data_IF_310033035704
#
_entry.id   IF_310033035704
#
_cell.length_a   1.000
_cell.length_b   1.000
_cell.length_c   1.000
_cell.angle_alpha   90.00
_cell.angle_beta   90.00
_cell.angle_gamma   90.00
#
_symmetry.space_group_name_H-M   'P 1'
#
loop_
_entity.id
_entity.type
_entity.pdbx_description
1 polymer ?
#
# COMPACT_ATOMS: atom_id res chain seq x y z
N UNK A 1 14.56 20.76 17.20
CA UNK A 1 13.04 20.87 15.74
C UNK A 1 14.02 19.61 14.72
N UNK A 2 12.86 18.71 14.11
CA UNK A 2 13.55 17.83 13.19
C UNK A 2 13.84 18.59 11.96
N UNK A 3 14.80 17.91 11.49
CA UNK A 3 15.50 18.27 10.05
C UNK A 3 14.26 18.26 9.17
N UNK A 4 13.42 17.08 8.66
CA UNK A 4 12.21 17.22 8.36
C UNK A 4 11.52 18.36 8.14
N UNK A 5 11.54 18.93 9.31
CA UNK A 5 10.38 20.33 9.13
C UNK A 5 10.78 21.24 8.85
N UNK A 6 12.45 21.49 8.87
CA UNK A 6 12.86 22.62 8.23
C UNK A 6 12.49 22.47 6.59
N UNK A 7 13.01 21.59 5.98
CA UNK A 7 12.99 21.10 4.54
C UNK A 7 11.58 21.09 4.28
N UNK A 8 10.60 20.52 5.07
CA UNK A 8 9.05 21.17 4.61
C UNK A 8 8.71 22.61 4.70
N UNK A 9 9.40 23.78 5.48
CA UNK A 9 8.98 25.31 5.54
C UNK A 9 9.93 25.57 4.42
N UNK A 10 11.17 25.60 3.58
CA UNK A 10 12.13 25.78 3.11
C UNK A 10 11.26 25.51 1.42
N UNK A 11 10.51 24.18 1.49
CA UNK A 11 9.65 23.60 0.45
C UNK A 11 8.87 24.28 0.00
N UNK A 12 7.87 24.76 1.59
CA UNK A 12 6.39 25.17 1.09
C UNK A 12 6.91 26.99 0.71
N UNK A 13 8.22 27.76 1.37
CA UNK A 13 8.57 28.93 0.86
C UNK A 13 8.71 28.94 -0.37
N UNK A 14 9.33 28.08 -1.04
CA UNK A 14 9.87 27.98 -2.32
C UNK A 14 8.54 27.98 -3.62
N UNK A 15 7.48 27.22 -2.79
CA UNK A 15 6.40 26.75 -3.92
C UNK A 15 5.59 28.02 -3.88
N UNK A 16 5.39 28.81 -2.29
CA UNK A 16 4.73 30.16 -2.73
C UNK A 16 5.25 31.39 -3.55
N UNK A 17 6.99 31.34 -3.32
CA UNK A 17 7.36 32.13 -4.41
C UNK A 17 7.42 31.82 -6.04
N UNK A 18 7.72 30.57 -5.99
CA UNK A 18 7.00 30.47 -7.44
C UNK A 18 6.01 30.53 -7.81
N UNK A 19 4.75 30.08 -7.27
CA UNK A 19 3.58 30.35 -7.31
C UNK A 19 3.22 32.12 -7.49
N UNK A 20 3.69 33.31 -6.62
CA UNK A 20 3.55 34.13 -6.98
C UNK A 20 4.19 34.72 -8.56
N UNK A 21 5.58 34.28 -8.68
CA UNK A 21 5.97 34.42 -9.67
C UNK A 21 5.46 34.18 -11.02
N UNK A 22 4.74 33.12 -10.89
CA UNK A 22 3.74 32.42 -12.08
C UNK A 22 2.61 33.44 -12.45
N UNK A 23 2.02 33.82 -11.21
CA UNK A 23 0.83 34.98 -11.23
C UNK A 23 1.12 36.10 -11.82
N UNK A 24 2.40 36.75 -11.74
CA UNK A 24 3.03 38.39 -12.15
C UNK A 24 3.30 37.58 -13.77
N UNK A 25 3.87 36.81 -14.36
CA UNK A 25 4.41 36.28 -15.47
C UNK A 25 2.46 36.22 -16.32
N UNK A 26 1.67 35.44 -15.75
CA UNK A 26 0.78 35.37 -16.31
C UNK A 26 -0.21 36.05 -16.84
N UNK A 27 0.04 37.66 -15.73
CA UNK A 27 -0.51 39.00 -15.87
C UNK A 27 0.85 39.82 -16.61
N UNK A 28 1.27 39.44 -17.25
CA UNK A 28 2.40 40.26 -17.44
C UNK A 28 2.49 40.74 -19.22
N UNK A 29 1.17 40.04 -20.02
CA UNK A 29 1.01 40.81 -21.75
C UNK A 29 1.23 41.86 -21.52
N UNK A 30 1.53 42.80 -20.95
CA UNK A 30 2.26 44.32 -21.18
C UNK A 30 3.29 44.75 -20.31
N UNK A 31 3.92 43.66 -19.50
CA UNK A 31 5.39 43.98 -18.70
C UNK A 31 6.56 44.35 -19.61
N UNK A 32 6.64 45.37 -19.32
CA UNK A 32 8.37 46.30 -19.66
C UNK A 32 9.77 45.41 -19.67
N UNK A 33 10.32 45.36 -20.68
CA UNK A 33 11.87 44.76 -20.92
C UNK A 33 12.31 44.62 -19.53
N UNK A 34 12.40 46.35 -18.98
CA UNK A 34 13.05 46.58 -17.57
C UNK A 34 12.16 45.96 -16.36
N UNK A 35 11.26 45.52 -16.04
CA UNK A 35 10.73 44.54 -15.25
C UNK A 35 10.92 43.23 -15.06
N UNK A 36 11.53 42.38 -16.15
CA UNK A 36 11.42 40.94 -16.40
C UNK A 36 13.05 40.94 -16.34
N UNK A 37 13.48 41.98 -16.47
CA UNK A 37 15.23 41.95 -16.58
C UNK A 37 15.16 41.75 -15.12
N UNK A 38 14.60 42.67 -13.75
CA UNK A 38 14.47 43.08 -13.04
C UNK A 38 14.63 41.67 -12.01
N UNK A 39 13.55 41.18 -12.46
CA UNK A 39 12.62 40.03 -11.98
C UNK A 39 13.63 38.81 -11.82
N UNK A 40 14.79 38.79 -13.04
CA UNK A 40 15.27 37.25 -13.57
C UNK A 40 16.51 38.12 -12.45
N UNK A 41 17.05 39.64 -12.38
CA UNK A 41 18.06 39.62 -11.43
C UNK A 41 17.94 39.44 -9.97
N UNK A 42 17.32 39.26 -9.77
CA UNK A 42 16.28 39.16 -8.26
C UNK A 42 16.79 37.42 -7.93
N UNK A 43 15.36 36.74 -8.79
CA UNK A 43 15.58 34.82 -8.56
C UNK A 43 17.04 34.75 -8.90
N UNK A 44 17.78 34.73 -9.91
CA UNK A 44 19.05 34.33 -10.30
C UNK A 44 20.08 33.86 -8.63
N UNK A 45 20.48 35.17 -8.43
CA UNK A 45 21.16 35.02 -7.04
C UNK A 45 20.30 34.21 -5.91
N UNK A 46 19.35 34.18 -6.18
CA UNK A 46 18.59 33.46 -4.58
C UNK A 46 18.53 32.41 -4.84
N UNK A 47 18.26 31.91 -6.48
CA UNK A 47 18.19 30.32 -6.56
C UNK A 47 19.75 29.89 -5.81
N UNK A 48 20.92 30.61 -6.77
CA UNK A 48 22.08 29.57 -6.41
C UNK A 48 22.15 29.98 -4.34
N UNK A 49 22.01 30.91 -4.19
CA UNK A 49 22.56 31.03 -2.56
C UNK A 49 21.25 30.09 -2.20
N UNK A 50 20.37 29.72 -2.55
CA UNK A 50 19.67 28.12 -1.93
C UNK A 50 20.29 27.04 -2.32
N UNK A 51 21.16 26.45 -3.59
CA UNK A 51 21.85 25.57 -3.58
C UNK A 51 23.16 25.39 -2.57
N UNK A 52 23.58 26.61 -2.85
CA UNK A 52 24.83 26.68 -1.33
C UNK A 52 24.74 26.10 -0.68
N UNK A 53 23.84 26.78 0.36
CA UNK A 53 22.83 26.39 1.92
C UNK A 53 22.58 24.93 1.40
N UNK A 54 21.77 24.10 0.47
CA UNK A 54 21.25 22.88 0.94
C UNK A 54 22.65 21.89 0.57
N UNK A 55 23.92 22.41 -0.42
CA UNK A 55 24.79 21.86 -0.28
C UNK A 55 25.63 21.62 0.77
N UNK A 56 25.60 22.62 1.97
CA UNK A 56 26.38 22.83 2.59
C UNK A 56 25.62 22.11 3.83
N UNK A 57 23.94 21.72 4.06
CA UNK A 57 23.55 21.56 4.77
C UNK A 57 23.31 19.97 4.78
N UNK A 58 23.71 19.26 3.63
CA UNK A 58 23.97 17.74 3.23
C UNK A 58 25.44 17.86 3.48
N UNK A 59 26.79 18.33 3.52
CA UNK A 59 28.41 18.20 4.08
C UNK A 59 27.83 18.03 5.43
N UNK A 60 27.14 19.33 6.21
CA UNK A 60 26.95 18.89 7.42
C UNK A 60 26.71 17.49 7.98
N UNK A 61 25.56 16.93 7.31
CA UNK A 61 25.55 15.19 7.66
C UNK A 61 26.06 14.30 7.50
N UNK A 62 27.22 14.28 6.99
CA UNK A 62 28.25 13.59 6.69
C UNK A 62 29.29 13.53 7.20
N UNK A 63 29.40 14.68 7.70
CA UNK A 63 30.75 15.20 8.65
C UNK A 63 30.38 14.70 10.12
N UNK A 64 28.96 14.53 10.75
CA UNK A 64 28.80 13.98 11.29
C UNK A 64 28.89 12.51 11.99
N UNK A 65 28.28 11.79 10.66
CA UNK A 65 28.59 10.41 10.97
C UNK A 65 29.89 10.25 10.79
N UNK A 66 31.11 10.55 10.08
CA UNK A 66 32.24 10.27 10.11
C UNK A 66 32.78 10.79 11.34
N UNK A 67 32.11 11.67 12.17
CA UNK A 67 32.67 11.98 13.51
C UNK A 67 32.56 10.96 14.45
N UNK A 68 31.51 10.19 14.22
CA UNK A 68 30.87 9.10 15.30
C UNK A 68 31.47 8.32 15.21
N UNK A 69 31.96 7.65 14.10
CA UNK A 69 33.24 6.40 13.78
C UNK A 69 34.65 7.02 13.80
N UNK A 70 34.83 7.89 13.84
CA UNK A 70 36.51 8.45 13.79
C UNK A 70 37.09 8.16 14.97
N UNK A 71 36.25 7.94 16.07
CA UNK A 71 36.61 8.01 17.67
C UNK A 71 36.76 6.47 17.50
N UNK A 72 36.00 5.49 16.58
CA UNK A 72 35.81 4.04 16.70
C UNK A 72 37.00 3.79 15.72
N UNK A 73 37.36 3.98 14.82
CA UNK A 73 38.81 4.02 14.09
C UNK A 73 39.98 4.44 14.96
N UNK A 74 40.00 5.44 16.45
CA UNK A 74 41.11 5.31 16.66
C UNK A 74 41.93 4.58 17.44
N UNK A 75 40.82 3.46 17.99
CA UNK A 75 41.40 2.50 18.64
C UNK A 75 42.26 1.35 17.50
N UNK A 76 43.65 1.48 17.66
CA UNK A 76 44.98 0.76 16.95
C UNK A 76 45.03 -0.65 17.32
N UNK A 77 44.10 -1.11 17.70
CA UNK A 77 43.73 -2.69 18.49
C UNK A 77 43.36 -3.52 17.03
N UNK A 78 43.84 -4.02 16.25
CA UNK A 78 43.26 -4.73 14.71
C UNK A 78 42.37 -5.79 14.85
N UNK A 79 41.83 -6.42 16.55
CA UNK A 79 40.84 -7.04 16.50
C UNK A 79 39.28 -6.15 16.13
N UNK A 80 39.50 -5.02 17.27
CA UNK A 80 38.23 -4.05 16.77
C UNK A 80 37.84 -3.59 14.95
N UNK A 81 38.77 -3.37 14.64
CA UNK A 81 39.15 -2.90 12.99
C UNK A 81 38.46 -4.55 12.10
N UNK A 82 39.15 -5.74 13.02
CA UNK A 82 38.29 -6.74 11.90
C UNK A 82 36.26 -6.60 12.49
N UNK A 83 36.62 -6.49 13.43
CA UNK A 83 35.16 -6.61 14.29
C UNK A 83 34.10 -5.78 13.44
N UNK A 84 34.25 -4.50 13.56
CA UNK A 84 34.05 -3.29 12.44
C UNK A 84 34.08 -3.65 11.14
N UNK A 85 34.50 -4.35 10.63
CA UNK A 85 34.32 -4.43 9.07
C UNK A 85 33.40 -5.50 8.97
N UNK A 86 33.52 -6.94 9.81
CA UNK A 86 32.20 -8.17 9.37
C UNK A 86 30.64 -7.34 9.73
N UNK A 87 30.87 -6.39 10.54
CA UNK A 87 29.70 -6.02 11.45
C UNK A 87 29.13 -5.05 10.16
N UNK A 88 30.30 -3.92 9.54
CA UNK A 88 29.54 -3.30 8.28
C UNK A 88 28.74 -3.93 7.27
N UNK A 89 30.08 -5.20 6.85
CA UNK A 89 29.31 -6.16 5.54
C UNK A 89 28.18 -6.76 6.18
N UNK A 90 27.82 -6.75 7.46
CA UNK A 90 26.31 -7.90 7.67
C UNK A 90 25.50 -6.45 7.98
N UNK A 91 25.76 -5.34 7.79
CA UNK A 91 24.74 -4.27 7.84
C UNK A 91 24.78 -3.86 6.57
N UNK A 92 25.67 -3.64 5.69
CA UNK A 92 25.73 -3.92 4.26
C UNK A 92 24.38 -4.78 3.24
N UNK A 93 24.44 -6.18 3.89
CA UNK A 93 23.84 -7.14 3.04
C UNK A 93 22.28 -7.15 3.79
N UNK A 94 22.20 -6.47 5.46
CA UNK A 94 21.33 -6.59 5.80
C UNK A 94 20.27 -5.03 4.77
N UNK A 95 20.88 -4.08 4.55
CA UNK A 95 20.44 -3.07 3.94
C UNK A 95 19.88 -3.72 2.45
N UNK A 96 20.41 -4.26 1.95
CA UNK A 96 20.49 -4.82 0.59
C UNK A 96 19.54 -5.41 0.44
N UNK A 97 19.02 -6.42 1.58
CA UNK A 97 18.39 -7.62 1.13
C UNK A 97 16.91 -6.74 1.69
N UNK A 98 16.72 -6.14 2.49
CA UNK A 98 15.83 -5.04 2.61
C UNK A 98 15.42 -4.38 1.81
N UNK A 99 16.21 -3.16 0.94
CA UNK A 99 15.89 -2.79 -0.58
C UNK A 99 15.36 -3.65 -1.70
N UNK A 100 15.62 -4.86 -1.23
CA UNK A 100 15.79 -5.99 -2.50
C UNK A 100 14.26 -6.60 -2.30
N UNK A 101 13.95 -6.78 -1.23
CA UNK A 101 12.72 -7.16 -0.75
C UNK A 101 11.71 -6.08 -0.85
N UNK A 102 11.63 -4.59 -0.67
CA UNK A 102 11.10 -3.88 -0.72
C UNK A 102 10.75 -3.49 -2.44
N UNK A 103 11.61 -3.52 -3.32
CA UNK A 103 11.31 -3.38 -4.70
C UNK A 103 10.82 -4.92 -5.00
N UNK A 104 10.99 -6.38 -4.72
CA UNK A 104 10.32 -7.26 -5.11
C UNK A 104 8.93 -7.09 -4.50
N UNK A 105 8.27 -6.39 -3.81
CA UNK A 105 6.91 -6.29 -2.95
C UNK A 105 6.56 -5.60 -4.06
N UNK A 106 7.43 -4.42 -4.45
CA UNK A 106 6.00 -3.24 -5.25
C UNK A 106 5.98 -3.72 -6.85
N UNK A 107 7.57 -4.66 -6.96
CA UNK A 107 7.06 -5.29 -8.21
C UNK A 107 5.90 -6.01 -8.58
N UNK A 108 5.74 -7.57 -7.70
CA UNK A 108 4.77 -8.37 -7.21
C UNK A 108 3.10 -7.21 -7.19
N UNK A 109 3.60 -6.23 -6.53
CA UNK A 109 1.84 -5.34 -6.44
C UNK A 109 1.62 -4.78 -7.82
N UNK A 110 2.69 -4.21 -8.13
CA UNK A 110 2.62 -3.89 -9.81
C UNK A 110 1.80 -4.68 -10.75
N UNK A 111 2.20 -5.81 -10.63
CA UNK A 111 1.78 -7.75 -11.64
C UNK A 111 0.62 -7.70 -11.15
N UNK A 112 0.10 -7.41 -10.03
CA UNK A 112 -0.84 -7.92 -9.56
C UNK A 112 -1.94 -6.87 -9.91
N UNK A 113 -1.61 -5.66 -9.41
CA UNK A 113 -2.70 -4.20 -10.11
C UNK A 113 -2.92 -3.95 -11.82
N UNK A 114 -1.85 -4.48 -12.35
CA UNK A 114 -1.84 -4.66 -14.29
C UNK A 114 -2.75 -6.09 -14.26
N UNK A 115 -3.53 -6.80 -13.39
CA UNK A 115 -4.45 -7.96 -13.72
C UNK A 115 -5.75 -7.43 -13.68
N UNK A 116 -5.72 -6.21 -12.96
CA UNK A 116 -7.32 -5.74 -12.35
C UNK A 116 -7.68 -5.42 -13.75
N UNK A 117 -9.28 -6.17 -14.18
CA UNK A 117 -10.14 -5.38 -15.46
C UNK A 117 -10.59 -4.46 -14.58
N UNK A 118 -11.03 -3.48 -15.97
CA UNK A 118 -12.57 -2.28 -15.45
C UNK A 118 -13.15 -2.55 -14.91
N UNK A 119 -13.41 -4.04 -15.00
CA UNK A 119 -14.72 -3.84 -14.05
C UNK A 119 -14.58 -4.08 -12.53
N UNK A 120 -13.08 -3.92 -11.80
CA UNK A 120 -12.42 -4.27 -10.75
C UNK A 120 -12.12 -5.95 -10.62
N UNK A 121 -12.13 -6.38 -11.41
CA UNK A 121 -12.23 -8.05 -11.31
C UNK A 121 -10.72 -8.67 -11.52
N UNK A 122 -10.41 -9.47 -10.30
CA UNK A 122 -8.76 -10.07 -11.10
C UNK A 122 -8.47 -10.98 -11.79
N UNK A 123 -8.35 -11.18 -13.21
CA UNK A 123 -8.19 -12.27 -13.60
C UNK A 123 -8.29 -13.77 -13.58
N UNK A 124 -6.87 -13.54 -12.47
CA UNK A 124 -6.75 -15.03 -11.66
C UNK A 124 -7.75 -15.59 -10.61
N UNK A 125 -7.98 -14.49 -9.92
CA UNK A 125 -9.12 -14.78 -9.24
C UNK A 125 -10.43 -15.40 -9.22
N UNK A 126 -11.30 -14.50 -10.53
CA UNK A 126 -12.17 -15.23 -11.29
C UNK A 126 -11.84 -16.69 -11.81
N UNK A 127 -10.65 -16.88 -12.01
CA UNK A 127 -10.39 -18.22 -13.11
C UNK A 127 -10.37 -19.42 -12.18
N UNK A 128 -9.91 -18.84 -10.80
CA UNK A 128 -9.84 -19.57 -9.73
C UNK A 128 -11.35 -20.26 -8.66
N UNK A 129 -12.10 -19.11 -9.22
CA UNK A 129 -13.84 -19.40 -8.39
C UNK A 129 -14.49 -20.20 -9.72
N UNK A 130 -14.19 -19.64 -10.59
CA UNK A 130 -14.71 -20.39 -11.87
C UNK A 130 -14.38 -21.64 -11.81
N UNK A 131 -13.79 -22.43 -11.61
CA UNK A 131 -13.15 -24.00 -11.64
C UNK A 131 -13.76 -24.48 -10.41
N UNK A 132 -14.59 -24.35 -9.27
CA UNK A 132 -15.03 -23.93 -7.88
C UNK A 132 -16.42 -24.07 -8.43
N UNK A 133 -17.03 -23.42 -8.88
CA UNK A 133 -18.42 -22.77 -9.54
C UNK A 133 -19.24 -24.31 -10.04
N UNK A 134 -19.99 -24.62 -9.58
CA UNK A 134 -21.20 -25.86 -10.53
C UNK A 134 -21.44 -25.60 -11.84
N UNK A 135 -22.03 -24.02 -12.26
CA UNK A 135 -22.03 -23.29 -13.44
C UNK A 135 -21.48 -22.59 -13.17
N UNK A 136 -20.08 -22.46 -14.65
CA UNK A 136 -19.43 -21.52 -14.51
C UNK A 136 -19.71 -20.31 -15.76
N UNK A 137 -20.50 -21.15 -16.50
CA UNK A 137 -21.53 -19.97 -17.21
C UNK A 137 -22.54 -18.99 -16.71
N UNK A 138 -22.96 -18.89 -15.14
CA UNK A 138 -23.73 -18.50 -14.99
C UNK A 138 -22.91 -17.50 -14.12
N UNK A 139 -21.41 -17.24 -13.95
CA UNK A 139 -20.56 -16.47 -13.69
C UNK A 139 -20.95 -14.84 -13.85
N UNK A 140 -21.80 -13.89 -13.11
CA UNK A 140 -21.31 -12.12 -12.80
C UNK A 140 -20.88 -11.77 -11.96
N UNK A 141 -19.74 -10.81 -12.43
CA UNK A 141 -19.02 -10.13 -11.57
C UNK A 141 -19.79 -8.80 -11.07
N UNK A 142 -19.55 -8.69 -9.21
CA UNK A 142 -20.33 -7.50 -9.29
C UNK A 142 -19.25 -6.48 -8.81
N UNK A 143 -18.66 -6.85 -7.73
CA UNK A 143 -17.20 -6.14 -7.06
C UNK A 143 -16.69 -6.57 -6.50
N UNK A 144 -15.49 -6.12 -6.31
CA UNK A 144 -14.26 -6.79 -5.65
C UNK A 144 -13.83 -5.73 -4.72
N UNK A 145 -13.24 -6.05 -3.55
CA UNK A 145 -12.11 -5.11 -2.80
C UNK A 145 -10.79 -5.59 -2.53
N UNK A 146 -9.73 -5.24 -2.18
CA UNK A 146 -8.48 -5.39 -1.90
C UNK A 146 -8.04 -4.68 -0.86
N UNK A 147 -7.94 -5.64 0.00
CA UNK A 147 -6.71 -4.96 1.32
C UNK A 147 -5.28 -5.39 1.88
N UNK A 148 -4.65 -4.90 1.97
CA UNK A 148 -3.18 -5.40 2.26
C UNK A 148 -3.31 -5.84 3.58
N UNK A 149 -3.01 -6.90 4.04
CA UNK A 149 -2.67 -7.22 5.93
C UNK A 149 -1.50 -7.76 5.69
N UNK A 150 -0.66 -7.34 6.65
CA UNK A 150 0.64 -7.66 7.22
C UNK A 150 0.15 -8.65 8.42
N UNK A 151 1.05 -9.57 8.49
CA UNK A 151 0.42 -11.34 9.36
C UNK A 151 2.03 -11.74 9.43
N UNK A 152 2.62 -11.82 10.41
CA UNK A 152 3.91 -12.37 11.07
C UNK A 152 4.89 -11.96 9.97
N UNK A 153 5.41 -11.27 9.90
CA UNK A 153 6.35 -10.31 9.15
C UNK A 153 5.83 -10.83 7.18
N UNK A 154 4.87 -11.25 7.35
CA UNK A 154 4.84 -11.45 5.53
C UNK A 154 3.70 -10.75 5.34
N UNK A 155 3.14 -10.21 3.69
CA UNK A 155 2.27 -9.33 3.12
C UNK A 155 1.39 -10.49 2.74
N UNK A 156 0.07 -10.01 2.47
CA UNK A 156 -0.88 -10.41 1.84
C UNK A 156 -2.09 -9.64 1.80
N UNK A 157 -2.34 -10.46 0.40
CA UNK A 157 -3.90 -9.45 -0.21
C UNK A 157 -4.77 -9.99 -0.44
N UNK A 158 -6.19 -9.95 0.97
CA UNK A 158 -7.26 -10.36 1.10
C UNK A 158 -8.01 -9.49 0.18
N UNK A 159 -8.71 -10.23 -0.32
CA UNK A 159 -9.92 -10.20 -1.89
C UNK A 159 -10.97 -11.12 -1.02
N UNK A 160 -11.90 -9.33 -1.68
CA UNK A 160 -13.22 -9.69 -0.77
C UNK A 160 -13.77 -9.87 -2.30
N UNK A 161 -14.68 -10.64 -3.14
CA UNK A 161 -15.37 -10.77 -4.11
C UNK A 161 -16.43 -11.09 -4.24
N UNK A 162 -17.53 -9.88 -4.74
CA UNK A 162 -18.98 -10.27 -4.86
C UNK A 162 -19.50 -10.65 -6.21
N UNK A 163 -19.91 -11.36 -5.93
CA UNK A 163 -20.27 -11.71 -7.15
C UNK A 163 -21.74 -12.91 -7.53
N UNK A 164 -22.72 -12.60 -8.42
CA UNK A 164 -23.68 -13.76 -9.17
C UNK A 164 -23.54 -14.96 -9.97
N UNK A 165 -23.93 -16.17 -9.31
CA UNK A 165 -24.09 -17.29 -9.64
C UNK A 165 -25.17 -17.92 -9.71
N UNK A 166 -25.77 -18.72 -10.79
CA UNK A 166 -26.78 -20.08 -10.00
C UNK A 166 -25.78 -21.22 -9.46
N UNK A 167 -26.96 -21.55 -8.30
CA UNK A 167 -26.38 -22.61 -8.01
C UNK A 167 -26.66 -24.18 -8.23
N UNK A 168 -26.64 -25.04 -7.35
CA UNK A 168 -27.44 -26.47 -8.05
C UNK A 168 -28.60 -26.40 -8.20
N UNK A 169 -29.47 -25.67 -7.71
CA UNK A 169 -30.89 -25.86 -8.06
C UNK A 169 -31.38 -24.67 -9.07
N UNK A 170 -30.92 -24.24 -9.74
CA UNK A 170 -30.86 -23.27 -10.54
C UNK A 170 -31.16 -21.50 -10.06
N UNK A 171 -31.04 -21.51 -9.01
CA UNK A 171 -31.78 -20.26 -8.69
C UNK A 171 -30.22 -19.61 -8.33
N UNK A 172 -30.79 -17.70 -8.80
CA UNK A 172 -29.50 -16.80 -9.22
C UNK A 172 -29.30 -16.79 -7.88
N UNK A 173 -27.71 -16.69 -7.09
CA UNK A 173 -27.08 -15.97 -5.90
C UNK A 173 -26.54 -15.56 -5.89
N UNK A 174 -26.18 -14.57 -4.99
CA UNK A 174 -25.78 -13.03 -4.85
C UNK A 174 -24.68 -13.84 -3.51
N UNK A 175 -23.65 -14.09 -3.32
CA UNK A 175 -22.47 -14.47 -2.87
C UNK A 175 -21.15 -13.78 -2.76
N UNK A 176 -20.89 -13.71 -1.48
CA UNK A 176 -19.27 -13.15 -1.24
C UNK A 176 -18.31 -14.12 -1.20
N UNK A 177 -17.11 -13.75 -1.32
CA UNK A 177 -16.34 -14.92 -1.25
C UNK A 177 -14.78 -13.86 -0.48
N UNK A 178 -13.94 -14.91 -0.15
CA UNK A 178 -12.28 -13.80 0.39
C UNK A 178 -11.68 -14.50 0.12
N UNK A 179 -10.55 -14.54 -0.80
CA UNK A 179 -9.39 -14.92 -0.92
C UNK A 179 -8.59 -14.03 -0.31
N UNK A 180 -7.10 -15.06 -0.25
CA UNK A 180 -5.84 -14.26 0.38
C UNK A 180 -4.83 -14.48 -1.24
N UNK A 181 -4.10 -13.76 -1.25
CA UNK A 181 -2.76 -13.83 -2.01
C UNK A 181 -1.87 -13.78 -1.36
N UNK A 182 -0.63 -14.71 -1.44
CA UNK A 182 0.30 -14.87 -0.54
C UNK A 182 1.82 -13.94 -1.32
N UNK A 183 2.83 -13.85 -1.02
CA UNK A 183 3.94 -13.11 -1.46
C UNK A 183 4.32 -14.30 -2.80
N UNK A 184 4.28 -15.17 -2.78
CA UNK A 184 4.54 -16.01 -3.99
C UNK A 184 3.54 -15.90 -5.26
N UNK A 185 2.28 -14.88 -5.01
CA UNK A 185 1.22 -14.37 -6.01
C UNK A 185 0.68 -16.39 -6.20
N UNK A 186 0.20 -16.68 -4.82
CA UNK A 186 -0.58 -18.32 -4.46
C UNK A 186 -2.26 -17.55 -4.22
N UNK A 187 -3.23 -17.65 -5.06
CA UNK A 187 -4.72 -17.38 -4.44
C UNK A 187 -5.51 -18.14 -4.02
N UNK A 188 -5.39 -18.56 -2.33
CA UNK A 188 -6.12 -19.46 -1.96
C UNK A 188 -7.63 -18.83 -1.57
N UNK A 189 -8.41 -19.69 -1.80
CA UNK A 189 -9.96 -19.77 -1.33
C UNK A 189 -10.28 -19.73 0.30
N UNK A 190 -10.51 -19.25 1.12
CA UNK A 190 -10.63 -18.98 2.30
C UNK A 190 -12.27 -19.33 3.17
N UNK A 191 -12.88 -18.58 2.47
CA UNK A 191 -14.38 -18.80 2.59
C UNK A 191 -15.29 -18.24 1.94
N UNK A 192 -16.76 -17.84 2.22
CA UNK A 192 -18.26 -17.37 2.01
C UNK A 192 -18.95 -16.98 2.87
N UNK A 193 -19.24 -15.64 2.19
CA UNK A 193 -21.05 -15.52 2.87
C UNK A 193 -21.36 -15.57 2.36
N UNK A 194 -23.18 -16.31 2.65
CA UNK A 194 -24.48 -15.87 2.56
C UNK A 194 -24.91 -14.66 2.12
N UNK A 195 -24.74 -13.50 1.38
CA UNK A 195 -25.76 -12.28 1.68
C UNK A 195 -27.37 -12.72 0.89
N UNK A 196 -28.27 -13.60 1.95
CA UNK A 196 -29.46 -13.86 1.36
C UNK A 196 -30.24 -12.50 1.82
N UNK A 197 -29.77 -11.21 1.45
CA UNK A 197 -31.00 -10.60 0.97
C UNK A 197 -32.09 -11.29 -0.08
N UNK A 198 -32.85 -12.08 0.28
CA UNK A 198 -34.13 -11.86 -0.30
C UNK A 198 -34.93 -10.80 -0.91
N UNK A 199 -34.79 -10.84 -2.65
CA UNK A 199 -35.80 -9.76 -2.64
C UNK A 199 -37.16 -10.50 -2.89
N UNK A 200 -37.75 -9.97 -1.56
CA UNK A 200 -39.48 -9.90 -1.74
C UNK A 200 -40.25 -8.94 -2.02
N UNK A 201 -40.54 -9.49 -3.03
CA UNK A 201 -41.64 -8.85 -3.65
C UNK A 201 -42.64 -9.67 -3.84
N UNK A 202 -43.81 -9.18 -2.86
CA UNK A 202 -45.34 -9.54 -2.78
C UNK A 202 -45.60 -11.08 -2.21
N UNK A 203 -46.33 -10.39 -1.09
CA UNK A 203 -47.83 -11.33 -0.53
C UNK A 203 -48.33 -12.64 -0.61
N UNK A 204 -48.50 -13.27 0.36
CA UNK A 204 -49.81 -13.02 1.14
C UNK A 204 -49.66 -13.90 2.52
N UNK A 205 -50.42 -13.46 3.49
CA UNK A 205 -50.33 -14.11 4.66
C UNK A 205 -50.58 -15.69 4.57
N UNK A 206 -49.86 -16.01 6.11
CA UNK A 206 -50.99 -17.04 7.18
C UNK A 206 -49.73 -16.65 8.29
N UNK A 207 -50.36 -16.52 9.23
CA UNK A 207 -49.52 -16.23 10.68
C UNK A 207 -49.73 -17.01 11.35
N UNK A 208 -49.03 -17.19 12.48
CA UNK A 208 -48.81 -17.85 14.04
C UNK A 208 -48.06 -18.88 14.54
N UNK A 209 -46.51 -19.05 14.78
CA UNK A 209 -46.98 -18.99 16.01
C UNK A 209 -44.78 -19.76 16.70
N UNK A 210 -44.52 -18.35 17.00
CA UNK A 210 -44.05 -18.32 18.52
C UNK A 210 -43.74 -19.50 19.41
N UNK A 211 -43.11 -19.67 20.23
CA UNK A 211 -41.58 -18.90 20.76
C UNK A 211 -40.82 -20.05 21.01
N UNK A 212 -39.23 -19.28 20.63
CA UNK A 212 -38.23 -19.63 22.04
C UNK A 212 -37.37 -18.94 22.07
N UNK A 213 -36.50 -18.85 22.72
CA UNK A 213 -35.74 -17.67 23.07
C UNK A 213 -34.69 -17.03 22.46
N UNK A 214 -34.35 -15.59 21.97
CA UNK A 214 -33.56 -14.72 22.88
C UNK A 214 -32.45 -14.95 23.28
N UNK A 215 -31.10 -14.98 22.04
CA UNK A 215 -29.77 -14.74 23.07
C UNK A 215 -28.85 -13.87 21.86
N UNK A 216 -28.88 -12.53 21.76
CA UNK A 216 -27.75 -12.15 21.33
C UNK A 216 -26.56 -12.81 20.81
N UNK A 217 -26.71 -12.32 19.10
CA UNK A 217 -25.12 -13.03 18.33
C UNK A 217 -24.40 -11.55 18.25
N UNK A 218 -23.79 -11.30 19.57
CA UNK A 218 -21.95 -10.91 19.71
C UNK A 218 -21.06 -11.64 18.64
N UNK A 219 -20.48 -11.11 17.70
CA UNK A 219 -19.05 -12.47 17.59
C UNK A 219 -19.45 -12.91 16.27
N UNK A 220 -18.96 -12.19 15.07
CA UNK A 220 -17.93 -12.70 14.29
C UNK A 220 -16.85 -12.96 14.43
N UNK A 221 -16.78 -14.03 14.92
CA UNK A 221 -15.13 -14.85 15.02
C UNK A 221 -14.57 -14.78 14.14
N UNK A 222 -14.19 -14.19 13.15
CA UNK A 222 -13.06 -14.45 12.35
C UNK A 222 -11.63 -14.80 12.64
N UNK A 223 -11.42 -14.79 13.89
CA UNK A 223 -9.92 -15.02 14.24
C UNK A 223 -9.76 -16.49 14.57
N UNK A 224 -10.58 -17.36 14.38
CA UNK A 224 -10.30 -18.76 15.31
C UNK A 224 -9.81 -19.95 14.07
N UNK A 225 -10.64 -19.47 12.59
CA UNK A 225 -10.27 -20.32 11.46
C UNK A 225 -8.70 -20.25 10.77
N UNK A 226 -8.53 -19.04 11.19
CA UNK A 226 -7.18 -18.77 10.66
C UNK A 226 -6.48 -19.50 11.33
N UNK A 227 -6.20 -19.81 12.47
CA UNK A 227 -5.18 -20.96 13.46
C UNK A 227 -5.65 -22.28 13.01
N UNK A 228 -6.94 -22.97 13.12
CA UNK A 228 -6.59 -24.22 12.23
C UNK A 228 -6.28 -24.93 11.17
N UNK A 229 -6.45 -23.48 10.31
CA UNK A 229 -5.51 -24.11 8.88
C UNK A 229 -3.92 -24.20 9.15
N UNK A 230 -3.13 -23.76 9.99
CA UNK A 230 -1.69 -23.63 9.79
C UNK A 230 -1.04 -24.75 11.19
N UNK A 231 -2.76 -25.12 11.74
CA UNK A 231 -1.76 -26.52 12.54
C UNK A 231 -1.76 -27.84 12.26
N UNK A 232 -1.84 -28.09 11.08
CA UNK A 232 -2.15 -29.49 10.51
C UNK A 232 -1.47 -30.04 9.20
N UNK A 233 -0.19 -29.54 9.10
CA UNK A 233 0.75 -29.90 8.41
C UNK A 233 1.93 -30.05 9.55
N UNK A 234 1.63 -31.14 10.47
CA UNK A 234 3.14 -32.15 10.69
C UNK A 234 2.46 -33.94 10.26
#
# INVERSE_FOLDING_TARGET
>A
MRIKFVFLILAALLATVTFFAFDVIADSESASDESIALLVGILLPLGIGIIICLVMILSRKDRRFLKTHRDQLSSEDPKVLLELSEKREEYLKEQQSSEVLQLLKQANLAVFKSEISEDGSHSRVVSTFKEHMHNPDSFQHVSSEYEDIEKDGKHYYKITMVCRGTNTFGALVLQTYFFVLDEDNQISLIGSSDNTEASSVNTEKVSASVDAAVGVVEGVTLAADLLSFFSSNE
#
